data_IF_291788915937
#
_entry.id   IF_291788915937
#
_cell.length_a   1.000
_cell.length_b   1.000
_cell.length_c   1.000
_cell.angle_alpha   90.00
_cell.angle_beta   90.00
_cell.angle_gamma   90.00
#
_symmetry.space_group_name_H-M   'P 1'
#
loop_
_entity.id
_entity.type
_entity.pdbx_description
1 polymer ?
#
# COMPACT_ATOMS: atom_id res chain seq x y z
N UNK A 1 47.44 -40.87 -38.65
CA UNK A 1 46.83 -41.00 -37.61
C UNK A 1 46.26 -39.86 -36.58
N UNK A 2 45.17 -39.58 -36.57
CA UNK A 2 44.85 -38.00 -35.70
C UNK A 2 44.40 -38.28 -34.41
N UNK A 3 44.76 -37.82 -33.37
CA UNK A 3 44.73 -38.09 -32.04
C UNK A 3 45.03 -36.47 -31.48
N UNK A 4 44.29 -35.79 -30.38
CA UNK A 4 43.47 -35.08 -30.10
C UNK A 4 43.80 -33.69 -29.22
N UNK A 5 42.65 -33.26 -29.63
CA UNK A 5 42.25 -31.85 -29.15
C UNK A 5 41.63 -31.49 -28.26
N UNK A 6 42.07 -31.28 -26.93
CA UNK A 6 41.57 -31.07 -25.70
C UNK A 6 40.20 -29.60 -25.59
N UNK A 7 39.41 -29.57 -26.34
CA UNK A 7 38.64 -29.11 -25.93
C UNK A 7 37.84 -28.48 -24.73
N UNK A 8 38.18 -27.20 -24.29
CA UNK A 8 37.65 -27.11 -22.78
C UNK A 8 36.49 -26.62 -23.57
N UNK A 9 35.43 -27.28 -23.30
CA UNK A 9 34.05 -26.71 -22.81
C UNK A 9 34.13 -25.97 -21.43
N UNK A 10 33.78 -24.58 -22.02
CA UNK A 10 33.47 -23.69 -20.57
C UNK A 10 31.88 -23.83 -21.55
N UNK A 11 31.20 -23.94 -20.36
CA UNK A 11 29.77 -24.11 -20.29
C UNK A 11 29.57 -22.74 -19.86
N UNK A 12 29.23 -21.42 -20.28
CA UNK A 12 28.55 -20.77 -19.91
C UNK A 12 27.46 -21.21 -18.52
N UNK A 13 27.63 -21.49 -17.51
CA UNK A 13 26.37 -21.26 -16.44
C UNK A 13 26.06 -19.79 -16.21
N UNK A 14 24.73 -19.88 -17.45
CA UNK A 14 23.99 -18.37 -17.42
C UNK A 14 23.44 -18.50 -16.21
N UNK A 15 24.35 -18.30 -15.08
CA UNK A 15 24.03 -17.90 -13.50
C UNK A 15 22.63 -17.26 -13.74
N UNK A 16 21.09 -17.92 -13.67
CA UNK A 16 20.20 -17.20 -13.83
C UNK A 16 19.97 -16.63 -12.86
N UNK A 17 20.54 -15.49 -11.73
CA UNK A 17 19.99 -14.99 -10.66
C UNK A 17 19.82 -13.73 -11.53
N UNK A 18 18.68 -12.73 -10.78
CA UNK A 18 17.46 -13.01 -9.57
C UNK A 18 16.36 -12.12 -10.39
N UNK A 19 15.52 -12.35 -11.00
CA UNK A 19 15.03 -11.15 -11.86
C UNK A 19 13.61 -11.36 -10.79
N UNK A 20 12.90 -12.49 -10.37
CA UNK A 20 12.02 -12.53 -9.89
C UNK A 20 12.18 -11.75 -8.70
N UNK A 21 13.37 -11.95 -7.61
CA UNK A 21 13.62 -11.03 -6.46
C UNK A 21 13.49 -9.36 -6.73
N UNK A 22 13.91 -9.30 -7.79
CA UNK A 22 14.11 -7.36 -8.07
C UNK A 22 11.91 -6.93 -8.13
N UNK A 23 11.32 -8.21 -8.54
CA UNK A 23 10.19 -7.63 -9.43
C UNK A 23 9.52 -7.59 -7.67
N UNK A 24 9.58 -8.53 -6.84
CA UNK A 24 9.11 -8.76 -5.57
C UNK A 24 9.00 -7.24 -4.84
N UNK A 25 10.55 -6.89 -4.66
CA UNK A 25 10.67 -5.55 -4.19
C UNK A 25 9.90 -4.40 -4.23
N UNK A 26 10.02 -4.39 -5.63
CA UNK A 26 8.99 -3.42 -6.28
C UNK A 26 8.05 -3.29 -6.12
N UNK A 27 7.57 -4.22 -6.29
CA UNK A 27 5.61 -4.62 -6.09
C UNK A 27 5.80 -4.17 -4.39
N UNK A 28 6.20 -4.77 -3.57
CA UNK A 28 6.18 -4.98 -2.22
C UNK A 28 6.18 -3.20 -1.54
N UNK A 29 7.13 -2.98 -2.55
CA UNK A 29 7.10 -0.82 -2.12
C UNK A 29 5.88 -0.67 -2.85
N UNK A 30 5.60 -0.74 -4.31
CA UNK A 30 4.29 0.32 -4.16
C UNK A 30 3.31 -0.12 -3.60
N UNK A 31 3.10 -1.65 -2.95
CA UNK A 31 1.94 -1.71 -1.98
C UNK A 31 1.86 -1.36 -0.45
N UNK A 32 3.46 -0.64 0.16
CA UNK A 32 3.29 -0.05 1.26
C UNK A 32 3.32 1.65 0.89
N UNK A 33 3.16 2.33 -0.18
CA UNK A 33 2.59 3.42 -0.50
C UNK A 33 1.66 3.72 -0.62
N UNK A 34 0.93 2.64 -1.25
CA UNK A 34 -1.09 2.37 -1.34
C UNK A 34 -1.53 2.40 -0.28
N UNK A 35 -0.71 1.57 0.98
CA UNK A 35 -1.70 1.53 1.80
C UNK A 35 -1.58 2.66 3.29
N UNK A 36 -0.06 3.69 2.76
CA UNK A 36 -0.06 4.88 3.41
C UNK A 36 -1.11 5.59 2.64
N UNK A 37 -1.32 5.52 1.16
CA UNK A 37 -2.19 6.43 0.69
C UNK A 37 -3.38 6.31 1.35
N UNK A 38 -4.03 4.86 1.21
CA UNK A 38 -5.46 4.64 1.83
C UNK A 38 -6.07 4.95 3.29
N UNK A 39 -4.64 4.99 4.33
CA UNK A 39 -4.96 5.14 5.60
C UNK A 39 -5.12 6.81 5.57
N UNK A 40 -3.87 7.73 5.01
CA UNK A 40 -4.24 9.62 4.90
C UNK A 40 -5.72 9.48 4.01
N UNK A 41 -6.44 8.95 3.47
CA UNK A 41 -7.45 9.32 2.52
C UNK A 41 -8.32 9.07 3.56
N UNK A 42 -8.13 8.21 4.41
CA UNK A 42 -9.38 7.38 5.71
C UNK A 42 -9.23 8.43 6.42
N UNK A 43 -8.14 8.64 7.33
CA UNK A 43 -8.10 9.70 8.07
C UNK A 43 -8.38 11.14 8.21
N UNK A 44 -8.10 11.41 6.80
CA UNK A 44 -8.70 13.19 6.19
C UNK A 44 -10.23 13.05 6.43
N UNK A 45 -11.04 11.85 5.75
CA UNK A 45 -12.12 11.68 5.59
C UNK A 45 -13.01 12.06 6.71
N UNK A 46 -12.27 10.85 7.33
CA UNK A 46 -12.95 10.99 9.14
C UNK A 46 -12.80 12.40 9.80
N UNK A 47 -11.90 12.85 9.70
CA UNK A 47 -11.73 14.63 10.35
C UNK A 47 -12.71 15.50 9.87
N UNK A 48 -12.83 15.56 8.43
CA UNK A 48 -13.96 16.47 7.97
C UNK A 48 -15.50 15.51 8.15
N UNK A 49 -15.69 14.59 8.67
CA UNK A 49 -16.76 14.08 8.52
C UNK A 49 -17.08 14.42 10.46
N UNK A 50 -15.80 14.02 10.68
CA UNK A 50 -15.87 14.24 12.41
C UNK A 50 -16.05 15.68 13.06
N UNK A 51 -15.33 16.45 12.70
CA UNK A 51 -15.80 18.18 12.80
C UNK A 51 -16.84 18.53 12.42
N UNK A 52 -17.57 18.23 11.28
CA UNK A 52 -19.03 18.37 10.51
C UNK A 52 -20.03 18.10 11.31
N UNK A 53 -19.66 16.51 11.93
CA UNK A 53 -20.51 16.26 12.98
C UNK A 53 -20.78 16.90 14.54
N UNK A 54 -19.71 17.04 15.25
CA UNK A 54 -19.53 17.81 16.17
C UNK A 54 -19.52 19.38 16.00
N UNK A 55 -19.83 19.39 14.95
CA UNK A 55 -19.90 21.19 14.57
C UNK A 55 -19.03 22.45 14.96
N UNK A 56 -17.47 21.75 14.58
CA UNK A 56 -16.19 22.60 15.06
C UNK A 56 -15.84 23.16 13.93
N UNK A 57 -15.82 24.44 13.54
CA UNK A 57 -14.72 24.99 13.29
C UNK A 57 -13.53 24.92 12.87
N UNK A 58 -12.83 24.08 11.77
CA UNK A 58 -11.68 23.55 11.54
C UNK A 58 -10.61 24.48 11.93
N UNK A 59 -10.63 25.46 12.20
CA UNK A 59 -9.47 26.43 12.32
C UNK A 59 -9.45 26.70 13.91
N UNK A 60 -10.68 26.41 14.85
CA UNK A 60 -10.72 26.82 15.87
C UNK A 60 -9.58 26.01 17.02
N UNK A 61 -9.39 26.34 17.87
CA UNK A 61 -8.78 25.77 19.04
C UNK A 61 -9.34 24.42 19.64
N UNK A 62 -10.44 24.39 19.47
CA UNK A 62 -10.97 23.27 20.34
C UNK A 62 -10.90 22.05 18.81
N UNK A 63 -10.93 22.29 17.85
CA UNK A 63 -10.55 21.73 16.63
C UNK A 63 -9.87 20.89 16.50
N UNK A 64 -8.09 21.17 16.65
CA UNK A 64 -7.25 20.69 17.11
C UNK A 64 -6.84 19.44 17.96
N UNK A 65 -7.89 19.43 19.40
CA UNK A 65 -8.18 18.29 20.39
C UNK A 65 -8.89 17.40 19.37
N UNK A 66 -10.09 17.83 19.01
CA UNK A 66 -11.11 16.89 18.36
C UNK A 66 -10.44 16.38 16.97
N UNK A 67 -9.23 16.83 16.39
CA UNK A 67 -8.65 15.81 15.08
C UNK A 67 -7.89 15.24 15.25
N UNK A 68 -6.83 15.54 16.66
CA UNK A 68 -5.73 14.55 17.45
C UNK A 68 -6.95 12.92 17.39
N UNK A 69 -7.69 13.34 18.27
CA UNK A 69 -8.44 12.32 18.75
C UNK A 69 -9.32 11.57 17.51
N UNK A 70 -9.61 12.01 16.50
CA UNK A 70 -10.52 11.64 15.34
C UNK A 70 -9.29 10.88 14.53
N UNK A 71 -8.08 11.45 14.20
CA UNK A 71 -6.94 11.07 13.68
C UNK A 71 -6.27 9.55 14.31
N UNK A 72 -6.00 9.66 15.72
CA UNK A 72 -5.80 8.36 16.34
C UNK A 72 -6.69 6.93 15.99
N UNK A 73 -7.96 7.49 16.02
CA UNK A 73 -9.64 6.73 16.21
C UNK A 73 -9.45 6.06 14.46
N UNK A 74 -9.39 6.82 13.52
CA UNK A 74 -9.50 6.57 11.95
C UNK A 74 -8.13 5.66 11.38
N UNK A 75 -7.00 5.84 11.95
CA UNK A 75 -5.80 5.42 12.17
C UNK A 75 -6.07 3.74 12.31
N UNK A 76 -6.42 3.57 13.40
CA UNK A 76 -6.92 2.55 13.87
C UNK A 76 -7.65 1.81 12.91
N UNK A 77 -8.80 2.17 12.59
CA UNK A 77 -9.72 1.83 11.81
C UNK A 77 -9.40 1.02 10.16
N UNK A 78 -8.69 2.29 10.15
CA UNK A 78 -8.02 2.37 8.26
C UNK A 78 -6.81 1.17 8.39
N UNK A 79 -6.08 0.70 9.74
CA UNK A 79 -5.20 -0.09 9.91
C UNK A 79 -5.96 -1.54 9.81
N UNK A 80 -6.98 -1.69 10.83
CA UNK A 80 -7.90 -2.83 10.76
C UNK A 80 -8.33 -3.11 9.39
N UNK A 81 -9.17 -2.31 8.75
CA UNK A 81 -9.80 -2.09 7.12
C UNK A 81 -8.44 -2.89 6.26
N UNK A 82 -7.10 -2.59 6.52
CA UNK A 82 -6.28 -2.63 5.53
C UNK A 82 -5.91 -4.57 5.73
N UNK A 83 -6.40 -4.88 6.94
CA UNK A 83 -5.87 -6.28 7.36
C UNK A 83 -6.57 -7.22 7.11
N UNK A 84 -8.22 -6.25 7.12
CA UNK A 84 -9.15 -7.22 6.63
C UNK A 84 -8.91 -7.63 5.08
N UNK A 85 -8.64 -6.35 4.34
CA UNK A 85 -8.46 -6.63 2.59
C UNK A 85 -7.06 -7.38 2.42
N UNK A 86 -6.31 -7.34 3.16
CA UNK A 86 -4.84 -8.41 2.87
C UNK A 86 -5.63 -9.58 2.99
N UNK A 87 -6.41 -10.35 4.14
CA UNK A 87 -6.24 -11.17 4.60
C UNK A 87 -7.24 -12.23 3.29
N UNK A 88 -7.83 -11.10 2.96
CA UNK A 88 -9.16 -11.62 1.81
C UNK A 88 -8.39 -11.81 0.72
N UNK A 89 -6.95 -11.40 0.54
CA UNK A 89 -6.50 -11.45 -1.13
C UNK A 89 -5.53 -12.42 -1.09
N UNK A 90 -5.51 -13.19 -2.45
CA UNK A 90 -4.77 -14.84 -2.34
C UNK A 90 -3.05 -14.68 -2.92
N UNK A 91 -3.30 -12.99 -3.32
CA UNK A 91 -1.55 -12.95 -3.78
C UNK A 91 -1.36 -11.09 -3.37
N UNK A 92 -0.25 -10.85 -3.42
CA UNK A 92 0.58 -9.15 -3.58
C UNK A 92 -0.66 -8.69 -4.83
N UNK A 93 -0.59 -9.08 -5.82
CA UNK A 93 -1.39 -9.06 -7.03
C UNK A 93 -2.76 -8.50 -6.78
N UNK A 94 -3.81 -9.58 -6.28
CA UNK A 94 -4.92 -9.32 -5.94
C UNK A 94 -5.19 -8.28 -4.57
N UNK A 95 -4.05 -8.19 -3.35
CA UNK A 95 -3.86 -7.04 -2.73
C UNK A 95 -3.72 -5.67 -3.40
N UNK A 96 -3.20 -5.99 -4.05
CA UNK A 96 -2.38 -4.74 -4.86
C UNK A 96 -3.86 -4.07 -5.83
N UNK A 97 -4.79 -4.77 -6.40
CA UNK A 97 -5.62 -3.91 -7.07
C UNK A 97 -6.91 -4.13 -6.17
N UNK A 98 -7.32 -4.67 -4.76
CA UNK A 98 -7.93 -4.16 -4.39
C UNK A 98 -7.71 -3.27 -3.53
N UNK A 99 -6.23 -2.53 -3.07
CA UNK A 99 -6.32 -1.30 -2.44
C UNK A 99 -6.33 -0.01 -3.96
N UNK A 100 -6.27 -0.47 -4.93
CA UNK A 100 -6.05 0.52 -5.74
C UNK A 100 -8.20 0.98 -5.97
N UNK A 101 -8.83 0.03 -5.96
CA UNK A 101 -9.99 0.03 -5.87
C UNK A 101 -10.71 1.13 -4.25
N UNK A 102 -10.02 0.37 -3.06
CA UNK A 102 -10.46 1.11 -2.23
C UNK A 102 -10.28 2.14 -2.05
N UNK A 103 -8.65 2.69 -2.42
CA UNK A 103 -8.30 4.38 -2.80
C UNK A 103 -9.22 4.73 -4.07
N UNK A 104 -9.24 4.42 -4.72
CA UNK A 104 -10.37 5.02 -5.77
C UNK A 104 -11.47 5.17 -5.21
N UNK A 105 -12.11 4.54 -4.41
CA UNK A 105 -13.50 5.18 -3.91
C UNK A 105 -13.61 5.78 -2.87
N UNK A 106 -12.61 5.73 -2.19
CA UNK A 106 -12.37 7.08 -0.79
C UNK A 106 -11.94 8.57 -1.45
N UNK A 107 -10.96 8.50 -2.69
CA UNK A 107 -10.49 9.68 -3.53
C UNK A 107 -12.12 10.53 -4.22
N UNK A 108 -13.29 9.32 -4.83
CA UNK A 108 -14.50 9.80 -5.00
C UNK A 108 -15.41 10.23 -3.79
N UNK A 109 -15.45 9.63 -2.59
CA UNK A 109 -16.34 10.40 -1.66
C UNK A 109 -15.55 11.36 -0.60
N UNK A 110 -13.70 12.08 -0.75
CA UNK A 110 -13.81 12.94 -0.46
C UNK A 110 -13.68 13.86 -1.16
N UNK A 111 -14.38 13.98 -2.43
CA UNK A 111 -14.91 15.08 -3.70
C UNK A 111 -15.97 15.79 -3.37
N UNK A 112 -16.93 14.86 -2.42
CA UNK A 112 -18.44 15.34 -2.41
C UNK A 112 -18.22 16.01 -1.25
#
# INVERSE_FOLDING_TARGET
MKKKLLTFSILPFISLAPVALAVSCSQQSRIKQKEQKYIDLSVNKGIDEGLKLAGVDKNSPEAKKAIEEIKKTNEGFAKVALDAIKQSAKSDDEYEKALDQAIKELEKSNKK
#
